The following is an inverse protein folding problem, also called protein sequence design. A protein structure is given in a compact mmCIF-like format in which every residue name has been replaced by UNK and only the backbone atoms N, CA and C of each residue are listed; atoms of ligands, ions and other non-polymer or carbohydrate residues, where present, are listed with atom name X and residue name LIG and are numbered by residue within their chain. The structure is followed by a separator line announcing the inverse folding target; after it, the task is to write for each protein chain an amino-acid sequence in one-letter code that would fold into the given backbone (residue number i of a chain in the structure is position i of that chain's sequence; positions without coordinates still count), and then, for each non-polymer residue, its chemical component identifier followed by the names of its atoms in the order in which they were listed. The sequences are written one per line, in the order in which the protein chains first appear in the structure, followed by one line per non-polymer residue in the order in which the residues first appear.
data_IF_461260925487
#
_entry.id   IF_461260925487
#
_cell.length_a   1.000
_cell.length_b   1.000
_cell.length_c   1.000
_cell.angle_alpha   90.00
_cell.angle_beta   90.00
_cell.angle_gamma   90.00
#
_symmetry.space_group_name_H-M   'P 1'
#
loop_
_entity.id
_entity.type
_entity.pdbx_description
1 polymer ?
#
# COMPACT_ATOMS: atom_id res chain seq x y z
N UNK A 1 30.70 44.64 -59.23
CA UNK A 1 31.48 43.12 -59.56
C UNK A 1 31.66 43.15 -58.32
N UNK A 2 31.01 42.83 -57.61
CA UNK A 2 30.97 41.27 -56.73
C UNK A 2 29.73 41.36 -56.02
N UNK A 3 28.24 40.43 -56.17
CA UNK A 3 27.61 39.91 -55.79
C UNK A 3 27.80 38.58 -55.30
N UNK A 4 28.50 38.48 -53.75
CA UNK A 4 28.42 37.43 -52.89
C UNK A 4 27.24 37.14 -52.61
N UNK A 5 27.41 35.25 -53.57
CA UNK A 5 26.29 34.42 -53.13
C UNK A 5 25.90 33.93 -51.83
N UNK A 6 24.64 34.63 -51.69
CA UNK A 6 24.14 33.82 -50.56
C UNK A 6 23.33 32.81 -50.42
N UNK A 7 24.62 31.54 -50.17
CA UNK A 7 23.61 30.88 -50.02
C UNK A 7 24.54 29.74 -48.90
N UNK A 8 24.36 29.98 -47.60
CA UNK A 8 24.50 29.03 -46.51
C UNK A 8 23.57 27.90 -46.53
N UNK A 9 23.04 27.39 -47.38
CA UNK A 9 21.69 26.36 -46.79
C UNK A 9 22.43 25.41 -45.91
N UNK A 10 22.34 25.84 -45.44
CA UNK A 10 23.41 24.53 -43.82
C UNK A 10 22.21 22.98 -44.52
N UNK A 11 22.19 22.10 -45.34
CA UNK A 11 21.29 21.28 -45.50
C UNK A 11 21.88 20.08 -44.09
N UNK A 12 22.01 20.19 -43.20
CA UNK A 12 22.10 20.27 -41.58
C UNK A 12 20.84 20.89 -40.62
N UNK A 13 21.03 21.99 -40.83
CA UNK A 13 19.44 22.92 -40.42
C UNK A 13 18.20 21.76 -40.04
N UNK A 14 17.79 21.61 -41.08
CA UNK A 14 16.14 20.78 -41.52
C UNK A 14 16.60 19.27 -40.23
N UNK A 15 17.18 18.77 -40.26
CA UNK A 15 17.93 17.38 -39.29
C UNK A 15 18.17 18.16 -38.14
N UNK A 16 18.47 19.33 -37.89
CA UNK A 16 18.75 19.47 -35.97
C UNK A 16 17.23 20.29 -35.58
N UNK A 17 16.72 20.73 -36.10
CA UNK A 17 15.05 21.25 -35.90
C UNK A 17 14.35 20.03 -35.99
N UNK A 18 14.58 19.19 -36.99
CA UNK A 18 13.69 17.71 -36.74
C UNK A 18 13.76 17.04 -35.47
N UNK A 19 15.21 16.65 -34.99
CA UNK A 19 15.47 16.28 -33.49
C UNK A 19 15.23 17.06 -32.40
N UNK A 20 14.82 18.38 -32.83
CA UNK A 20 15.12 18.51 -31.33
C UNK A 20 12.88 19.05 -31.16
N UNK A 21 12.39 18.88 -32.67
CA UNK A 21 11.14 19.15 -32.64
C UNK A 21 10.08 17.14 -32.26
N UNK A 22 11.43 16.70 -32.62
CA UNK A 22 10.64 14.96 -31.95
C UNK A 22 11.32 14.93 -30.46
N UNK A 23 12.14 15.29 -30.58
CA UNK A 23 12.69 15.47 -28.60
C UNK A 23 11.56 16.46 -27.29
N UNK A 24 11.16 17.52 -28.15
CA UNK A 24 10.21 18.30 -27.46
C UNK A 24 9.03 17.65 -27.31
N UNK A 25 8.51 16.99 -28.34
CA UNK A 25 7.09 15.89 -28.86
C UNK A 25 7.03 14.86 -28.01
N UNK A 26 8.18 14.41 -27.68
CA UNK A 26 8.42 13.24 -27.01
C UNK A 26 8.54 13.21 -25.77
N UNK A 27 9.17 14.57 -25.16
CA UNK A 27 8.69 15.08 -23.60
C UNK A 27 8.08 14.89 -23.54
N UNK A 28 7.00 15.77 -23.88
CA UNK A 28 5.48 16.19 -23.99
C UNK A 28 4.49 15.14 -23.88
N UNK A 29 4.32 14.40 -25.13
CA UNK A 29 3.87 13.02 -24.99
C UNK A 29 4.26 12.55 -23.94
N UNK A 30 5.10 12.01 -23.47
CA UNK A 30 5.72 11.57 -22.22
C UNK A 30 4.82 12.02 -20.97
N UNK A 31 5.32 12.67 -21.00
CA UNK A 31 5.00 13.80 -19.70
C UNK A 31 3.51 14.05 -19.17
N UNK A 32 2.58 13.82 -20.66
CA UNK A 32 0.88 13.87 -20.39
C UNK A 32 0.53 12.39 -20.09
N UNK A 33 0.88 11.07 -20.73
CA UNK A 33 0.73 9.97 -20.72
C UNK A 33 1.27 9.94 -18.94
N UNK A 34 2.79 10.29 -18.49
CA UNK A 34 3.05 9.56 -17.56
C UNK A 34 1.91 10.17 -15.78
N UNK A 35 1.83 11.24 -16.72
CA UNK A 35 0.60 12.23 -15.74
C UNK A 35 -0.45 11.32 -15.35
N UNK A 36 -1.53 10.81 -16.69
CA UNK A 36 -2.36 10.09 -16.67
C UNK A 36 -2.50 8.85 -16.11
N UNK A 37 -1.41 8.24 -16.79
CA UNK A 37 -1.02 6.75 -16.28
C UNK A 37 -0.28 6.75 -14.63
N UNK A 38 0.43 7.43 -14.21
CA UNK A 38 0.68 7.50 -12.58
C UNK A 38 -0.52 7.86 -11.34
N UNK A 39 -1.46 8.79 -11.89
CA UNK A 39 -2.74 8.71 -11.45
C UNK A 39 -3.34 8.12 -11.25
N UNK A 40 -3.76 6.91 -12.08
CA UNK A 40 -4.52 5.67 -12.22
C UNK A 40 -4.02 4.82 -11.39
N UNK A 41 -2.71 4.35 -11.65
CA UNK A 41 -1.87 3.31 -11.04
C UNK A 41 -1.84 3.81 -9.43
N UNK A 42 -1.62 4.97 -8.95
CA UNK A 42 -1.06 5.20 -7.93
C UNK A 42 -2.76 5.31 -7.23
N UNK A 43 -4.14 5.43 -7.53
CA UNK A 43 -5.34 5.01 -7.08
C UNK A 43 -5.29 4.00 -7.03
N UNK A 44 -5.08 2.86 -7.69
CA UNK A 44 -5.27 1.16 -8.08
C UNK A 44 -4.40 0.80 -7.03
N UNK A 45 -3.12 1.61 -6.76
CA UNK A 45 -2.28 0.85 -5.56
C UNK A 45 -2.83 1.42 -4.55
N UNK A 46 -3.17 2.14 -4.21
CA UNK A 46 -3.80 3.18 -2.95
C UNK A 46 -5.01 1.94 -2.52
N UNK A 47 -5.92 1.92 -3.89
CA UNK A 47 -7.13 0.82 -3.24
C UNK A 47 -7.11 -0.64 -2.76
N UNK A 48 -6.30 -0.87 -3.29
CA UNK A 48 -5.50 -2.02 -3.45
C UNK A 48 -5.05 -2.78 -1.85
N UNK A 49 -4.02 -1.96 -1.30
CA UNK A 49 -3.55 -1.53 -0.48
C UNK A 49 -4.23 -1.06 0.89
N UNK A 50 -4.94 -0.28 0.32
CA UNK A 50 -5.88 0.44 1.32
C UNK A 50 -6.53 -0.47 1.80
N UNK A 51 -7.76 -1.47 0.87
CA UNK A 51 -8.75 -2.24 1.71
C UNK A 51 -7.78 -3.55 2.19
N UNK A 52 -6.60 -4.08 2.02
CA UNK A 52 -5.62 -5.32 2.08
C UNK A 52 -6.00 -4.96 3.28
N UNK A 53 -5.39 -3.76 3.88
CA UNK A 53 -5.06 -3.30 5.65
C UNK A 53 -6.62 -2.79 6.48
N UNK A 54 -7.43 -2.36 5.46
CA UNK A 54 -8.43 -2.31 6.17
C UNK A 54 -9.49 -3.88 6.55
N UNK A 55 -9.33 -4.35 5.96
CA UNK A 55 -9.67 -6.21 5.93
C UNK A 55 -9.05 -6.72 7.47
N UNK A 56 -7.79 -6.42 7.39
CA UNK A 56 -6.89 -7.25 8.35
C UNK A 56 -7.41 -6.54 9.53
N UNK A 57 -7.35 -5.41 9.89
CA UNK A 57 -7.53 -4.27 11.19
C UNK A 57 -9.10 -4.67 11.65
N UNK A 58 -9.95 -4.86 10.73
CA UNK A 58 -12.32 -5.12 10.46
C UNK A 58 -11.56 -6.53 11.40
N UNK A 59 -11.15 -7.60 10.75
CA UNK A 59 -10.62 -9.06 11.20
C UNK A 59 -10.13 -8.62 12.92
N UNK A 60 -9.18 -8.24 13.07
CA UNK A 60 -9.16 -8.10 14.25
C UNK A 60 -9.72 -7.00 15.81
N UNK A 61 -10.45 -6.06 15.11
CA UNK A 61 -11.53 -5.46 15.74
C UNK A 61 -12.48 -6.47 15.88
N UNK A 62 -13.48 -7.13 15.03
CA UNK A 62 -14.71 -8.10 15.09
C UNK A 62 -13.56 -8.92 16.05
N UNK A 63 -12.61 -9.72 16.17
CA UNK A 63 -12.44 -10.72 17.32
C UNK A 63 -12.40 -9.61 18.77
N UNK A 64 -11.48 -8.48 18.71
CA UNK A 64 -11.78 -7.91 20.09
C UNK A 64 -13.30 -7.38 20.12
N UNK A 65 -14.15 -6.92 19.68
CA UNK A 65 -15.47 -6.78 20.01
C UNK A 65 -16.31 -8.21 20.46
N UNK A 66 -15.70 -9.19 20.00
CA UNK A 66 -16.27 -10.33 20.38
C UNK A 66 -16.04 -10.94 22.04
N UNK A 67 -14.06 -10.76 22.12
CA UNK A 67 -13.90 -11.05 23.54
C UNK A 67 -14.75 -10.00 24.23
N UNK A 68 -14.25 -8.80 24.12
CA UNK A 68 -14.75 -7.44 24.74
C UNK A 68 -15.89 -8.10 25.76
N UNK A 69 -17.25 -8.26 24.47
CA UNK A 69 -18.24 -8.58 24.69
C UNK A 69 -18.52 -9.99 25.96
N UNK A 70 -17.58 -11.09 25.67
CA UNK A 70 -17.01 -12.26 26.60
C UNK A 70 -17.24 -11.91 28.05
N UNK A 71 -16.19 -10.78 28.30
CA UNK A 71 -15.82 -10.65 29.43
C UNK A 71 -17.11 -9.17 30.12
N UNK A 72 -17.43 -9.08 29.53
CA UNK A 72 -19.45 -8.10 30.37
C UNK A 72 -19.85 -9.06 30.19
N UNK A 73 -20.10 -10.08 29.80
CA UNK A 73 -21.08 -11.19 30.41
C UNK A 73 -20.30 -11.82 31.21
N UNK A 74 -19.58 -12.58 31.46
CA UNK A 74 -18.66 -13.35 32.13
C UNK A 74 -16.90 -12.87 32.55
N UNK A 75 -17.11 -12.05 33.70
CA UNK A 75 -15.90 -11.47 34.03
C UNK A 75 -14.57 -12.51 34.17
N UNK A 76 -15.09 -13.94 34.59
CA UNK A 76 -14.21 -14.88 34.77
C UNK A 76 -14.15 -16.11 33.33
N UNK A 77 -14.74 -15.13 32.17
CA UNK A 77 -14.64 -16.23 31.05
C UNK A 77 -13.29 -16.26 30.93
N UNK A 78 -12.27 -14.98 30.91
CA UNK A 78 -10.24 -15.18 30.11
C UNK A 78 -9.92 -15.57 31.69
N UNK A 79 -8.48 -15.58 31.97
CA UNK A 79 -7.65 -15.36 33.01
C UNK A 79 -7.13 -13.41 32.90
N UNK A 80 -7.05 -12.86 34.16
CA UNK A 80 -6.64 -11.95 33.80
C UNK A 80 -5.38 -11.22 33.35
N UNK A 81 -4.54 -12.61 32.64
CA UNK A 81 -3.68 -11.95 31.84
C UNK A 81 -4.12 -12.08 30.59
N UNK A 82 -5.16 -12.61 29.72
CA UNK A 82 -5.75 -12.57 28.73
C UNK A 82 -6.33 -11.22 28.89
N UNK A 83 -7.55 -10.90 29.43
CA UNK A 83 -8.03 -9.38 29.78
C UNK A 83 -6.80 -8.28 29.80
N UNK A 84 -6.00 -8.64 29.81
CA UNK A 84 -4.88 -7.59 29.57
C UNK A 84 -4.10 -7.49 28.48
N UNK A 85 -3.77 -8.66 28.04
CA UNK A 85 -3.98 -8.71 26.36
C UNK A 85 -4.61 -8.52 25.47
N UNK A 86 -5.47 -8.51 25.53
CA UNK A 86 -7.27 -8.20 24.92
C UNK A 86 -7.26 -6.27 24.82
N UNK A 87 -7.39 -5.77 25.98
CA UNK A 87 -7.15 -4.34 26.41
C UNK A 87 -6.02 -3.18 25.79
N UNK A 88 -4.78 -4.19 25.83
CA UNK A 88 -3.41 -4.02 25.25
C UNK A 88 -3.63 -4.31 23.43
N UNK A 89 -4.36 -4.94 22.81
CA UNK A 89 -4.79 -5.09 21.44
C UNK A 89 -5.88 -3.68 20.74
N UNK A 90 -6.93 -3.00 22.23
CA UNK A 90 -7.49 -2.63 21.77
C UNK A 90 -6.88 -0.83 21.46
N UNK A 91 -5.99 -1.09 22.46
CA UNK A 91 -5.39 0.43 22.54
C UNK A 91 -4.65 0.36 21.29
N UNK A 92 -3.97 -0.40 20.65
CA UNK A 92 -2.88 -0.87 18.95
C UNK A 92 -3.91 -0.64 18.20
N UNK A 93 -5.09 -1.19 18.33
CA UNK A 93 -6.01 -0.71 16.99
C UNK A 93 -6.44 0.67 17.32
N UNK A 94 -7.13 1.42 18.23
CA UNK A 94 -7.07 2.55 18.54
C UNK A 94 -6.13 3.64 17.89
N UNK A 95 -4.73 3.06 18.08
CA UNK A 95 -3.97 4.34 17.92
C UNK A 95 -3.10 3.93 16.51
N UNK A 96 -3.67 3.06 15.64
CA UNK A 96 -3.58 2.54 14.11
C UNK A 96 -3.56 4.04 13.38
N UNK A 97 -3.07 4.70 12.89
CA UNK A 97 -2.77 6.13 12.20
C UNK A 97 -3.76 5.58 10.26
N UNK A 98 -5.01 5.73 10.93
CA UNK A 98 -5.64 5.45 9.52
C UNK A 98 -5.54 6.44 8.28
N UNK A 99 -5.35 7.80 9.18
CA UNK A 99 -5.42 8.83 7.88
C UNK A 99 -3.95 9.50 7.46
N UNK A 100 -3.05 8.71 8.16
CA UNK A 100 -1.65 9.10 7.44
C UNK A 100 -0.79 7.41 7.63
N UNK A 101 -0.93 6.85 6.12
CA UNK A 101 -0.41 5.11 5.96
C UNK A 101 0.98 5.74 5.67
N UNK A 102 1.52 6.90 5.25
CA UNK A 102 3.05 7.11 5.40
C UNK A 102 3.59 7.12 6.52
N UNK A 103 2.82 6.92 7.77
CA UNK A 103 3.86 7.05 8.71
C UNK A 103 4.58 6.04 9.39
N UNK A 104 5.69 6.04 9.65
CA UNK A 104 6.78 5.51 9.75
C UNK A 104 6.43 3.85 11.01
N UNK A 105 5.57 4.66 11.58
CA UNK A 105 5.05 3.87 12.78
C UNK A 105 4.16 2.57 12.26
N UNK A 106 3.25 3.00 10.86
CA UNK A 106 2.51 2.16 10.89
C UNK A 106 2.87 0.42 10.47
N UNK A 107 3.67 -0.07 10.26
CA UNK A 107 4.57 -0.67 10.14
C UNK A 107 4.46 -1.36 11.80
N UNK A 108 5.09 -0.89 12.26
CA UNK A 108 5.24 -1.22 13.27
C UNK A 108 4.44 -1.70 14.45
N UNK A 109 3.05 -0.84 14.53
CA UNK A 109 1.75 -0.74 15.13
C UNK A 109 0.82 -1.89 14.48
N UNK A 110 1.31 -2.39 13.28
CA UNK A 110 0.58 -3.49 12.58
C UNK A 110 1.03 -5.00 13.23
N UNK A 111 2.37 -4.69 13.08
CA UNK A 111 3.31 -5.73 13.39
C UNK A 111 2.64 -6.13 15.47
N UNK A 112 2.55 -5.26 16.24
CA UNK A 112 2.63 -5.52 17.14
C UNK A 112 0.95 -5.75 17.43
N UNK A 113 0.39 -5.26 16.37
CA UNK A 113 -1.01 -5.61 16.78
C UNK A 113 -1.03 -7.45 16.20
N UNK A 114 -0.28 -7.65 15.48
CA UNK A 114 -0.43 -9.17 14.51
C UNK A 114 0.61 -10.01 15.78
N UNK A 115 1.31 -9.54 16.74
CA UNK A 115 2.04 -10.49 17.13
C UNK A 115 0.81 -10.57 18.62
N UNK A 116 0.24 -9.37 19.29
CA UNK A 116 -0.82 -9.48 20.25
C UNK A 116 -1.86 -10.24 20.04
N UNK A 117 -2.59 -10.18 19.05
CA UNK A 117 -3.43 -10.97 18.54
C UNK A 117 -2.75 -12.71 18.20
N UNK A 118 -1.86 -13.36 18.25
CA UNK A 118 -1.73 -14.90 18.29
C UNK A 118 -0.76 -14.84 19.75
N UNK A 119 -0.83 -13.49 20.27
CA UNK A 119 -0.58 -14.18 22.24
C UNK A 119 -1.93 -14.39 22.39
N UNK A 120 -2.77 -13.56 21.95
CA UNK A 120 -4.17 -13.85 22.70
C UNK A 120 -5.03 -15.31 21.83
N UNK A 121 -5.07 -15.62 21.03
CA UNK A 121 -5.47 -16.58 20.50
C UNK A 121 -4.73 -18.30 21.08
N UNK A 122 -3.52 -17.99 21.19
CA UNK A 122 -2.56 -19.05 21.73
C UNK A 122 -2.96 -19.26 23.33
N UNK A 123 -3.16 -18.10 23.63
CA UNK A 123 -3.53 -18.23 25.08
C UNK A 123 -5.13 -18.69 25.66
N UNK A 124 -5.67 -18.34 24.42
CA UNK A 124 -7.36 -19.12 24.32
C UNK A 124 -7.41 -20.44 23.88
N UNK A 125 -6.09 -20.94 23.24
CA UNK A 125 -6.57 -21.91 22.51
C UNK A 125 -7.57 -22.36 21.22
N UNK A 126 -7.96 -21.11 20.59
CA UNK A 126 -8.90 -21.01 19.78
C UNK A 126 -7.82 -20.89 17.99
N UNK A 127 -7.94 -21.20 17.25
CA UNK A 127 -7.58 -21.66 16.25
C UNK A 127 -8.45 -20.41 15.41
N UNK A 128 -7.87 -19.11 15.21
CA UNK A 128 -8.50 -17.89 14.84
C UNK A 128 -7.07 -17.44 13.98
N UNK A 129 -7.23 -17.29 12.70
CA UNK A 129 -6.47 -17.03 11.90
C UNK A 129 -6.70 -15.85 11.10
N UNK A 130 -5.74 -14.86 10.39
CA UNK A 130 -6.05 -14.23 9.49
C UNK A 130 -5.66 -14.70 7.98
N UNK A 131 -6.47 -14.81 7.49
CA UNK A 131 -6.64 -15.77 6.35
C UNK A 131 -6.18 -14.85 4.65
N UNK A 132 -6.30 -13.83 4.91
CA UNK A 132 -6.90 -12.80 3.81
C UNK A 132 -5.19 -12.25 3.40
N UNK A 133 -4.36 -12.05 4.03
CA UNK A 133 -2.62 -12.03 3.67
C UNK A 133 -2.19 -12.68 2.59
N UNK A 134 -1.59 -12.26 1.16
CA UNK A 134 -1.56 -12.69 0.20
C UNK A 134 0.19 -13.38 1.23
N UNK A 135 0.37 -14.65 0.90
CA UNK A 135 0.86 -15.70 1.64
C UNK A 135 1.88 -15.11 0.66
N UNK A 136 3.15 -15.13 0.95
CA UNK A 136 4.13 -15.18 0.05
C UNK A 136 4.48 -16.72 -0.58
N UNK A 137 3.34 -16.99 -1.55
CA UNK A 137 3.32 -18.79 -1.82
C UNK A 137 3.65 -18.53 -3.33
N UNK A 138 4.63 -18.39 -4.05
CA UNK A 138 5.23 -18.26 -5.21
C UNK A 138 4.17 -17.83 -6.13
N UNK A 139 2.65 -16.88 -6.52
CA UNK A 139 1.92 -16.91 -7.50
C UNK A 139 1.81 -15.91 -7.92
N UNK A 140 2.70 -14.20 -6.86
CA UNK A 140 2.71 -13.23 -7.45
C UNK A 140 3.56 -13.24 -8.75
N UNK A 141 4.75 -14.20 -8.75
CA UNK A 141 5.71 -14.58 -9.76
C UNK A 141 5.13 -14.29 -11.20
N UNK A 142 3.88 -15.10 -11.45
CA UNK A 142 3.23 -15.65 -12.67
C UNK A 142 2.60 -14.55 -13.60
N UNK A 143 2.19 -13.76 -12.49
CA UNK A 143 1.83 -11.95 -12.98
C UNK A 143 2.78 -10.95 -13.56
N UNK A 144 3.60 -10.86 -13.08
CA UNK A 144 4.95 -10.20 -13.44
C UNK A 144 5.13 -10.51 -14.93
N UNK A 145 4.92 -12.04 -15.10
CA UNK A 145 5.70 -12.58 -16.33
C UNK A 145 4.61 -12.83 -17.94
N UNK A 146 3.73 -11.89 -17.95
CA UNK A 146 2.99 -11.54 -18.68
C UNK A 146 2.31 -10.39 -19.32
N UNK A 147 3.00 -9.36 -19.22
CA UNK A 147 3.05 -8.06 -19.30
C UNK A 147 4.30 -7.75 -20.12
#
# INVERSE_FOLDING_TARGET
MDQKPKDDFDFLEPSVLLDETHYQTGFKNGYSEGLVSGKEEGRQVGLKNGFQVGEELGFYQGCLDVWTSLVSIDQDAFSARVRKNIEQLAALLRSYPLSNPEDEQVQDIMEKIRLKFRVITASLGTKLEYQGRPTSSKQDVEDLSLV
#
